data_IF_851370156444
#
_entry.id   IF_851370156444
#
_cell.length_a   1.000
_cell.length_b   1.000
_cell.length_c   1.000
_cell.angle_alpha   90.00
_cell.angle_beta   90.00
_cell.angle_gamma   90.00
#
_symmetry.space_group_name_H-M   'P 1'
#
loop_
_entity.id
_entity.type
_entity.pdbx_description
1 polymer ?
#
# COMPACT_ATOMS: atom_id res chain seq x y z
N UNK A 1 6.98 -20.32 4.19
CA UNK A 1 5.47 -20.06 3.96
C UNK A 1 4.84 -19.07 4.36
N UNK A 2 3.88 -17.77 3.62
CA UNK A 2 3.46 -16.93 4.64
C UNK A 2 2.58 -17.54 5.32
N UNK A 3 2.45 -17.62 6.36
CA UNK A 3 1.12 -17.70 7.47
C UNK A 3 1.30 -18.94 7.27
N UNK A 4 1.98 -20.38 6.89
CA UNK A 4 1.40 -21.95 7.16
C UNK A 4 1.46 -22.39 8.67
N UNK A 5 2.86 -21.61 9.42
CA UNK A 5 2.86 -21.85 10.75
C UNK A 5 1.22 -21.50 11.84
N UNK A 6 0.67 -20.10 10.82
CA UNK A 6 -0.16 -19.79 11.96
C UNK A 6 -1.18 -20.25 11.13
N UNK A 7 -1.85 -21.06 10.04
CA UNK A 7 -2.67 -21.74 9.67
C UNK A 7 -2.52 -23.68 10.26
N UNK A 8 -1.26 -23.55 10.36
CA UNK A 8 -1.23 -25.20 10.47
C UNK A 8 -1.70 -25.14 12.38
N UNK A 9 -1.65 -24.14 13.47
CA UNK A 9 -1.13 -24.19 15.22
C UNK A 9 -2.54 -23.50 15.29
N UNK A 10 -3.31 -22.77 14.81
CA UNK A 10 -4.81 -22.17 15.28
C UNK A 10 -5.95 -22.20 14.13
N UNK A 11 -6.62 -22.46 14.78
CA UNK A 11 -7.72 -22.77 14.60
C UNK A 11 -8.44 -21.77 14.00
N UNK A 12 -8.75 -20.42 14.24
CA UNK A 12 -9.34 -19.30 13.95
C UNK A 12 -8.16 -18.70 12.55
N UNK A 13 -7.28 -18.72 12.82
CA UNK A 13 -6.22 -18.29 11.39
C UNK A 13 -6.72 -19.15 9.84
N UNK A 14 -6.75 -20.65 10.83
CA UNK A 14 -6.96 -22.06 9.74
C UNK A 14 -8.58 -21.05 9.06
N UNK A 15 -9.46 -20.89 10.12
CA UNK A 15 -11.08 -20.60 9.51
C UNK A 15 -10.56 -19.30 8.56
N UNK A 16 -9.93 -18.43 8.78
CA UNK A 16 -9.70 -17.03 8.24
C UNK A 16 -9.36 -17.77 6.68
N UNK A 17 -8.04 -18.29 6.64
CA UNK A 17 -7.42 -18.86 5.42
C UNK A 17 -8.26 -19.26 4.71
N UNK A 18 -9.35 -20.59 4.91
CA UNK A 18 -10.04 -21.17 4.24
C UNK A 18 -11.19 -20.38 3.44
N UNK A 19 -12.00 -19.52 4.64
CA UNK A 19 -12.50 -18.28 4.04
C UNK A 19 -12.03 -17.50 3.19
N UNK A 20 -10.82 -16.99 3.06
CA UNK A 20 -10.33 -16.29 1.75
C UNK A 20 -10.12 -16.96 0.92
N UNK A 21 -9.87 -18.61 0.72
CA UNK A 21 -10.07 -19.14 -0.73
C UNK A 21 -11.26 -19.21 -1.21
N UNK A 22 -12.47 -19.28 -0.69
CA UNK A 22 -13.57 -18.72 -0.92
C UNK A 22 -13.73 -17.91 -1.78
N UNK A 23 -14.03 -16.75 -0.85
CA UNK A 23 -14.04 -15.10 -1.39
C UNK A 23 -12.95 -14.65 -2.70
N UNK A 24 -11.76 -15.36 -2.59
CA UNK A 24 -11.28 -15.29 -3.77
C UNK A 24 -11.44 -16.33 -5.13
N UNK A 25 -12.33 -17.57 -4.75
CA UNK A 25 -12.19 -18.35 -5.70
C UNK A 25 -11.12 -19.18 -6.13
N UNK A 26 -10.14 -19.11 -5.61
CA UNK A 26 -9.07 -19.68 -6.01
C UNK A 26 -8.02 -19.80 -4.55
N UNK A 27 -7.16 -20.91 -4.52
CA UNK A 27 -6.42 -21.56 -3.49
C UNK A 27 -5.09 -20.73 -3.30
N UNK A 28 -5.46 -19.69 -2.61
CA UNK A 28 -4.05 -18.40 -2.50
C UNK A 28 -3.54 -19.39 -1.33
N UNK A 29 -3.86 -19.67 -0.54
CA UNK A 29 -2.68 -20.73 0.33
C UNK A 29 -1.73 -21.57 -0.05
N UNK A 30 -2.35 -22.38 -1.20
CA UNK A 30 -1.56 -22.64 -2.23
C UNK A 30 -0.36 -22.29 -2.41
N UNK A 31 -0.22 -21.25 -3.07
CA UNK A 31 0.69 -20.39 -3.17
C UNK A 31 1.09 -19.41 -2.00
N UNK A 32 0.64 -18.87 -0.93
CA UNK A 32 1.34 -18.50 0.37
C UNK A 32 2.09 -19.44 0.53
N UNK A 33 1.81 -20.71 0.85
CA UNK A 33 2.66 -22.08 1.29
C UNK A 33 3.54 -22.84 1.20
N UNK A 34 3.25 -22.83 -0.04
CA UNK A 34 4.38 -23.96 -1.23
C UNK A 34 4.24 -23.04 -2.68
N UNK A 35 4.29 -22.00 -2.88
CA UNK A 35 4.16 -21.08 -4.34
C UNK A 35 5.41 -21.06 -4.35
N UNK A 36 5.68 -20.69 -5.81
CA UNK A 36 7.23 -19.96 -6.22
C UNK A 36 7.13 -18.59 -6.12
N UNK A 37 8.25 -18.19 -5.86
CA UNK A 37 8.22 -16.71 -5.79
C UNK A 37 7.75 -16.04 -7.01
N UNK A 38 7.65 -16.19 -8.33
CA UNK A 38 6.91 -15.72 -9.53
C UNK A 38 5.28 -16.24 -9.30
N UNK A 39 5.06 -16.90 -8.73
CA UNK A 39 3.54 -16.70 -8.59
C UNK A 39 3.02 -15.93 -7.69
N UNK A 40 4.09 -15.94 -6.44
CA UNK A 40 3.40 -14.72 -5.07
C UNK A 40 3.84 -13.28 -5.83
N UNK A 41 4.59 -13.02 -6.90
CA UNK A 41 5.06 -11.99 -7.75
C UNK A 41 3.91 -11.43 -8.22
N UNK A 42 2.51 -12.44 -9.01
CA UNK A 42 1.66 -12.14 -9.31
C UNK A 42 0.82 -10.94 -8.51
N UNK A 43 0.43 -9.30 -9.68
CA UNK A 43 -0.09 -8.61 -8.70
C UNK A 43 -1.93 -8.58 -8.06
N UNK A 44 -2.32 -9.61 -8.82
CA UNK A 44 -3.59 -10.70 -7.90
C UNK A 44 -3.18 -11.12 -7.06
N UNK A 45 -2.15 -11.66 -6.70
CA UNK A 45 -2.04 -12.84 -5.51
C UNK A 45 -1.11 -11.98 -4.37
N UNK A 46 0.28 -11.26 -4.70
CA UNK A 46 0.99 -10.70 -4.02
C UNK A 46 0.14 -9.18 -3.03
N UNK A 47 -0.57 -8.93 -3.13
CA UNK A 47 -1.50 -8.16 -2.32
C UNK A 47 -2.30 -9.11 -1.69
N UNK A 48 -3.37 -9.36 -2.11
CA UNK A 48 -3.96 -10.63 -1.21
C UNK A 48 -3.59 -11.24 -0.13
N UNK A 49 -2.59 -11.63 -0.63
CA UNK A 49 -0.89 -13.10 0.14
C UNK A 49 -0.76 -11.95 1.76
N UNK A 50 -0.15 -10.64 0.95
CA UNK A 50 -0.15 -9.51 1.89
C UNK A 50 -1.10 -9.30 2.94
N UNK A 51 -2.10 -8.74 2.56
CA UNK A 51 -3.09 -8.68 3.60
C UNK A 51 -3.29 -9.98 4.04
N UNK A 52 -3.72 -10.62 3.91
CA UNK A 52 -3.68 -11.94 4.64
C UNK A 52 -3.02 -12.45 5.48
N UNK A 53 -1.89 -12.27 5.46
CA UNK A 53 -0.86 -12.36 6.51
C UNK A 53 -0.80 -11.24 7.62
N UNK A 54 -0.71 -10.40 7.12
CA UNK A 54 -1.11 -9.19 7.89
C UNK A 54 -2.01 -8.82 8.67
N UNK A 55 -3.29 -9.02 8.59
CA UNK A 55 -4.73 -9.13 9.26
C UNK A 55 -5.03 -10.71 10.02
N UNK A 56 -4.53 -11.50 9.24
CA UNK A 56 -4.34 -12.95 10.53
C UNK A 56 -3.48 -13.15 11.07
N UNK A 57 -2.06 -12.70 11.16
CA UNK A 57 -1.02 -12.94 11.99
C UNK A 57 -1.48 -11.80 13.38
N UNK A 58 -1.73 -10.01 12.70
CA UNK A 58 -2.54 -9.37 14.09
C UNK A 58 -4.10 -10.04 14.75
N UNK A 59 -4.92 -10.66 14.17
CA UNK A 59 -6.43 -11.03 14.47
C UNK A 59 -5.57 -12.19 15.72
N UNK A 60 -4.73 -13.34 15.43
CA UNK A 60 -4.60 -14.23 16.28
C UNK A 60 -3.07 -13.95 17.28
N UNK A 61 -2.72 -12.74 17.39
CA UNK A 61 -1.54 -12.57 18.06
C UNK A 61 -1.73 -13.04 19.97
N UNK A 62 -3.02 -12.60 20.05
CA UNK A 62 -3.07 -12.86 21.23
C UNK A 62 -2.68 -11.52 22.29
N UNK A 63 -3.58 -11.16 22.82
CA UNK A 63 -3.38 -10.09 24.13
C UNK A 63 -4.58 -9.22 23.85
N UNK A 64 -4.63 -8.57 25.26
CA UNK A 64 -6.22 -8.02 25.67
C UNK A 64 -5.61 -6.57 25.08
N UNK A 65 -4.86 -5.91 24.97
CA UNK A 65 -4.51 -4.84 24.86
C UNK A 65 -4.81 -4.34 23.00
N UNK A 66 -5.96 -3.44 23.08
CA UNK A 66 -6.47 -2.66 21.64
C UNK A 66 -5.25 -1.73 21.59
N UNK A 67 -4.96 -1.46 19.88
CA UNK A 67 -3.49 -0.83 19.46
C UNK A 67 -4.61 0.59 19.67
N UNK A 68 -3.87 1.48 20.52
CA UNK A 68 -3.63 3.22 20.41
C UNK A 68 -3.90 3.82 19.21
N UNK A 69 -3.32 3.33 18.18
CA UNK A 69 -3.73 3.85 16.86
C UNK A 69 -3.05 2.71 15.55
N UNK A 70 -3.48 3.17 14.72
CA UNK A 70 -3.32 2.06 13.53
C UNK A 70 -2.54 2.63 12.16
N UNK A 71 -1.61 2.41 11.88
CA UNK A 71 -1.63 2.97 10.28
C UNK A 71 -0.95 1.19 9.35
N UNK A 72 -1.13 1.79 8.11
CA UNK A 72 -0.50 0.76 7.04
C UNK A 72 0.09 1.41 5.49
N UNK A 73 1.16 1.25 5.46
CA UNK A 73 1.67 1.54 4.23
C UNK A 73 0.99 0.94 2.86
N UNK A 74 0.40 1.79 2.13
CA UNK A 74 -0.06 1.14 0.52
C UNK A 74 -1.54 0.18 0.91
N UNK A 75 -0.91 -0.62 0.67
CA UNK A 75 -1.86 -1.97 0.70
C UNK A 75 -2.34 -1.94 2.02
N UNK A 76 -1.29 -1.74 3.13
CA UNK A 76 -1.47 -1.92 4.92
C UNK A 76 -2.51 -1.30 5.42
N UNK A 77 -2.89 -0.07 4.53
CA UNK A 77 -3.98 1.21 5.33
C UNK A 77 -5.20 0.40 5.07
N UNK A 78 -5.11 -1.26 3.93
CA UNK A 78 -6.56 -1.96 4.83
C UNK A 78 -6.19 -3.05 5.68
N UNK A 79 -5.41 -3.32 5.81
CA UNK A 79 -5.41 -4.14 6.84
C UNK A 79 -5.34 -3.64 7.87
N UNK A 80 -4.97 -2.31 8.38
CA UNK A 80 -5.08 -1.44 9.27
C UNK A 80 -6.58 -1.34 9.42
N UNK A 81 -7.26 -0.81 8.45
CA UNK A 81 -8.86 -0.61 8.72
C UNK A 81 -9.78 -1.98 9.02
N UNK A 82 -8.99 -3.14 8.36
CA UNK A 82 -9.65 -3.89 9.14
C UNK A 82 -9.57 -4.62 10.56
N UNK A 83 -8.03 -4.21 11.38
CA UNK A 83 -7.76 -4.86 12.31
C UNK A 83 -8.70 -3.26 13.37
N UNK A 84 -8.39 -2.29 13.17
CA UNK A 84 -9.17 -1.15 13.78
C UNK A 84 -10.69 -1.43 13.66
N UNK A 85 -11.36 -2.21 13.07
CA UNK A 85 -12.80 -2.62 13.16
C UNK A 85 -13.93 -1.96 12.10
N UNK A 86 -12.82 -0.89 10.92
CA UNK A 86 -13.81 0.39 9.92
C UNK A 86 -14.12 -0.85 9.03
N UNK A 87 -13.36 -1.75 8.47
CA UNK A 87 -14.09 -2.80 7.03
C UNK A 87 -14.01 -4.05 8.16
N UNK A 88 -15.10 -5.44 7.79
CA UNK A 88 -14.96 -6.59 7.70
C UNK A 88 -13.34 -7.31 7.35
N UNK A 89 -13.30 -8.12 7.79
CA UNK A 89 -12.25 -9.49 6.91
C UNK A 89 -12.65 -9.41 5.47
N UNK A 90 -14.12 -9.82 5.15
CA UNK A 90 -14.80 -10.56 3.93
C UNK A 90 -14.31 -9.15 3.31
N UNK A 91 -14.68 -8.15 3.34
CA UNK A 91 -14.85 -6.68 2.81
C UNK A 91 -13.61 -5.94 2.46
N UNK A 92 -12.77 -6.09 3.28
CA UNK A 92 -11.10 -5.38 2.97
C UNK A 92 -10.78 -6.47 2.11
N UNK A 93 -10.56 -7.54 1.82
CA UNK A 93 -10.24 -9.01 1.31
C UNK A 93 -10.86 -8.64 -0.06
N UNK A 94 -12.16 -8.27 -0.27
CA UNK A 94 -12.86 -8.18 -1.64
C UNK A 94 -12.63 -6.60 -2.23
N UNK A 95 -12.00 -5.75 -1.46
CA UNK A 95 -11.73 -4.53 -1.47
C UNK A 95 -9.77 -4.50 -2.01
N UNK A 96 -9.57 -5.77 -1.12
CA UNK A 96 -8.07 -5.52 -1.90
C UNK A 96 -8.08 -6.73 -3.06
N UNK A 97 -8.51 -7.73 -3.59
CA UNK A 97 -8.94 -8.22 -4.65
C UNK A 97 -9.38 -7.65 -5.55
N UNK A 98 -9.58 -6.33 -5.68
CA UNK A 98 -10.95 -5.09 -6.80
C UNK A 98 -9.49 -4.28 -6.84
N UNK A 99 -8.58 -4.00 -5.92
CA UNK A 99 -7.51 -3.13 -5.66
C UNK A 99 -6.51 -3.81 -7.41
N UNK A 100 -5.98 -4.91 -6.58
CA UNK A 100 -4.95 -5.78 -7.21
C UNK A 100 -5.57 -5.67 -8.96
N UNK A 101 -6.45 -5.81 -8.96
CA UNK A 101 -7.21 -6.19 -10.37
C UNK A 101 -6.99 -4.89 -10.83
N UNK A 102 -7.54 -3.74 -10.66
CA UNK A 102 -8.01 -2.40 -11.15
C UNK A 102 -6.29 -1.85 -11.24
N UNK A 103 -5.11 -2.13 -10.32
CA UNK A 103 -4.32 -1.71 -10.51
C UNK A 103 -3.53 -2.55 -11.84
N UNK A 104 -3.70 -3.68 -11.61
CA UNK A 104 -2.65 -5.13 -12.66
C UNK A 104 -3.32 -3.93 -14.61
N UNK A 105 -4.95 -3.94 -14.87
CA UNK A 105 -5.62 -3.19 -16.24
C UNK A 105 -4.80 -1.82 -16.21
N UNK A 106 -4.67 -1.13 -15.46
CA UNK A 106 -3.85 0.19 -14.83
C UNK A 106 -2.71 0.10 -15.74
N UNK A 107 -1.62 -0.74 -15.50
CA UNK A 107 -0.71 -0.76 -15.90
C UNK A 107 -0.34 -1.10 -16.86
N UNK A 108 -1.31 -2.09 -17.84
CA UNK A 108 -1.61 -2.49 -19.14
C UNK A 108 -1.68 -1.01 -20.12
N UNK A 109 -2.89 -0.45 -19.56
CA UNK A 109 -3.42 0.72 -20.46
C UNK A 109 -1.99 2.01 -20.18
N UNK A 110 -1.89 2.07 -19.23
CA UNK A 110 -0.70 3.47 -18.94
C UNK A 110 0.52 2.73 -18.38
N UNK A 111 1.74 1.87 -19.03
CA UNK A 111 2.91 1.37 -18.51
C UNK A 111 4.17 2.32 -17.77
N UNK A 112 4.43 1.92 -16.77
CA UNK A 112 5.55 3.00 -15.83
C UNK A 112 6.26 2.01 -15.15
N UNK A 113 7.30 2.69 -14.19
CA UNK A 113 7.82 2.11 -13.15
C UNK A 113 7.88 2.83 -12.46
N UNK A 114 9.02 2.48 -11.32
CA UNK A 114 9.42 3.13 -10.05
C UNK A 114 10.70 3.06 -9.58
N UNK A 115 11.16 3.96 -8.92
CA UNK A 115 12.54 3.91 -8.68
C UNK A 115 12.76 4.19 -7.17
N UNK A 116 13.84 3.81 -6.57
CA UNK A 116 13.71 4.15 -5.11
C UNK A 116 15.32 5.36 -5.29
N UNK A 117 15.05 6.45 -4.58
CA UNK A 117 16.53 7.24 -4.31
C UNK A 117 16.80 7.43 -2.80
N UNK A 118 18.00 7.38 -3.33
CA UNK A 118 18.95 7.11 -1.45
C UNK A 118 19.52 8.29 -1.38
N UNK A 119 19.48 9.06 -0.09
CA UNK A 119 20.81 9.99 -0.07
C UNK A 119 20.59 11.31 -0.10
N UNK A 120 19.71 11.80 -0.72
CA UNK A 120 18.96 13.10 -0.73
C UNK A 120 18.12 13.49 -0.19
N UNK A 121 17.84 14.91 0.09
CA UNK A 121 16.47 15.43 0.53
C UNK A 121 15.43 15.59 -0.21
N UNK A 122 14.15 15.33 0.28
CA UNK A 122 13.03 15.44 -0.02
C UNK A 122 12.78 16.21 -1.03
N UNK A 123 12.79 17.57 -0.48
CA UNK A 123 12.95 19.02 -1.76
C UNK A 123 13.64 18.42 -2.61
N UNK A 124 14.72 18.03 -2.62
CA UNK A 124 15.72 18.02 -4.20
C UNK A 124 15.18 16.90 -4.75
N UNK A 125 14.48 15.94 -4.36
CA UNK A 125 13.92 14.58 -5.25
C UNK A 125 12.43 15.41 -5.92
N UNK A 126 11.91 16.06 -5.11
CA UNK A 126 10.42 16.98 -5.65
C UNK A 126 10.99 17.66 -6.48
N UNK A 127 12.00 18.29 -6.41
CA UNK A 127 12.53 19.77 -7.51
C UNK A 127 13.00 18.84 -8.80
N UNK A 128 13.40 17.68 -9.12
CA UNK A 128 13.40 17.28 -10.01
C UNK A 128 12.33 16.70 -10.65
N UNK A 129 11.64 15.77 -9.76
CA UNK A 129 10.52 15.71 -10.77
C UNK A 129 9.78 16.53 -11.44
N UNK A 130 9.55 17.60 -10.59
CA UNK A 130 8.84 18.86 -11.06
C UNK A 130 9.22 18.95 -12.22
N UNK A 131 10.56 19.15 -12.75
CA UNK A 131 11.38 19.54 -13.70
C UNK A 131 11.06 18.81 -14.70
N UNK A 132 11.67 17.50 -14.64
CA UNK A 132 10.99 16.57 -15.55
C UNK A 132 9.92 16.59 -16.10
N UNK A 133 9.07 16.50 -15.24
CA UNK A 133 7.19 16.62 -15.39
C UNK A 133 6.64 17.91 -16.49
N UNK A 134 7.39 19.11 -16.20
CA UNK A 134 7.06 20.10 -17.32
C UNK A 134 7.92 19.91 -18.63
N UNK A 135 7.83 19.42 -18.90
CA UNK A 135 7.91 18.66 -20.27
C UNK A 135 7.05 18.05 -21.30
N UNK A 136 5.88 17.62 -19.60
CA UNK A 136 5.01 16.90 -20.49
C UNK A 136 4.78 15.24 -20.14
N UNK A 137 5.50 14.67 -19.53
CA UNK A 137 6.55 13.47 -18.96
C UNK A 137 5.17 13.60 -17.55
N UNK A 138 5.39 12.28 -17.04
CA UNK A 138 4.88 12.01 -16.05
C UNK A 138 5.94 11.60 -14.86
N UNK A 139 6.11 11.97 -14.11
CA UNK A 139 7.24 11.52 -12.68
C UNK A 139 6.51 11.89 -11.49
N UNK A 140 6.85 11.64 -10.31
CA UNK A 140 6.41 12.23 -9.37
C UNK A 140 6.79 11.69 -7.81
N UNK A 141 6.98 12.01 -6.89
CA UNK A 141 7.49 11.22 -5.40
C UNK A 141 6.45 10.69 -5.00
N UNK A 142 6.47 9.73 -5.02
CA UNK A 142 5.42 8.17 -4.75
C UNK A 142 5.43 7.91 -3.37
N UNK A 143 6.41 7.40 -2.67
CA UNK A 143 6.97 6.96 -1.29
C UNK A 143 7.34 7.55 -0.45
N UNK A 144 7.45 8.55 -0.11
CA UNK A 144 7.69 9.13 1.39
C UNK A 144 8.30 8.40 3.05
N UNK A 145 9.44 7.12 2.49
CA UNK A 145 9.65 6.09 3.45
C UNK A 145 10.41 6.38 4.76
N UNK A 146 11.19 7.31 4.74
CA UNK A 146 12.09 7.79 5.89
C UNK A 146 12.85 8.85 5.14
N UNK A 147 13.61 9.41 5.97
CA UNK A 147 14.44 10.46 5.90
C UNK A 147 15.82 10.15 4.75
N UNK A 148 15.30 10.87 3.88
CA UNK A 148 16.48 10.22 2.58
C UNK A 148 16.78 9.03 1.62
N UNK A 149 14.75 8.78 1.89
CA UNK A 149 15.06 7.57 1.08
C UNK A 149 13.23 7.93 0.78
N UNK A 150 13.05 8.09 -0.65
CA UNK A 150 11.63 8.76 -1.41
C UNK A 150 12.20 7.37 -2.38
N UNK A 151 10.75 6.96 -2.57
CA UNK A 151 10.49 6.09 -3.98
C UNK A 151 9.86 7.33 -5.27
N UNK A 152 10.16 7.51 -6.66
CA UNK A 152 9.75 7.74 -7.64
C UNK A 152 8.66 7.44 -8.37
N UNK A 153 7.78 7.64 -8.97
CA UNK A 153 6.86 7.00 -10.09
C UNK A 153 6.45 7.85 -10.58
N UNK A 154 6.55 7.06 -12.28
CA UNK A 154 6.23 7.60 -13.49
C UNK A 154 6.22 7.03 -14.72
N UNK A 155 6.30 7.07 -16.40
CA UNK A 155 6.77 6.89 -17.00
C UNK A 155 8.28 6.35 -17.11
N UNK A 156 7.88 5.28 -17.79
CA UNK A 156 9.72 4.73 -17.91
C UNK A 156 10.83 5.58 -18.14
N UNK A 157 10.67 6.61 -19.28
CA UNK A 157 11.52 7.42 -19.90
C UNK A 157 11.59 8.52 -18.84
N UNK A 158 10.72 8.86 -18.06
CA UNK A 158 11.11 9.81 -17.39
C UNK A 158 11.30 9.32 -16.09
N UNK A 159 11.39 8.32 -15.43
CA UNK A 159 12.17 8.26 -14.34
C UNK A 159 13.38 7.53 -14.90
N UNK A 160 13.88 7.14 -16.09
CA UNK A 160 15.05 7.35 -16.73
C UNK A 160 15.44 8.17 -16.51
N UNK A 161 15.42 9.39 -16.69
CA UNK A 161 15.93 10.64 -16.91
C UNK A 161 15.59 11.37 -15.53
N UNK A 162 14.51 11.00 -14.16
CA UNK A 162 14.77 12.12 -13.43
C UNK A 162 16.19 11.17 -12.14
N UNK A 163 16.37 9.67 -12.83
CA UNK A 163 17.31 8.67 -11.72
C UNK A 163 18.81 9.64 -12.34
N UNK A 164 19.02 10.02 -13.54
CA UNK A 164 20.07 10.48 -14.20
C UNK A 164 20.46 11.86 -13.38
N UNK A 165 19.27 12.74 -13.67
CA UNK A 165 19.33 14.14 -13.17
C UNK A 165 19.55 13.98 -11.28
N UNK A 166 18.96 13.51 -10.50
CA UNK A 166 19.22 12.79 -9.27
C UNK A 166 20.35 12.18 -8.76
N UNK A 167 21.04 11.62 -9.49
CA UNK A 167 22.86 11.02 -9.58
C UNK A 167 23.38 12.27 -9.85
N UNK A 168 23.21 12.99 -10.67
CA UNK A 168 24.00 14.12 -11.01
C UNK A 168 23.78 15.06 -9.43
N UNK A 169 22.64 15.37 -8.67
CA UNK A 169 22.09 16.26 -7.85
C UNK A 169 22.95 15.45 -6.72
N UNK A 170 23.43 14.21 -6.22
CA UNK A 170 24.45 13.69 -5.31
C UNK A 170 23.85 12.65 -5.22
N UNK A 171 22.59 12.32 -5.32
CA UNK A 171 21.79 10.78 -4.58
C UNK A 171 22.77 10.22 -4.37
N UNK A 172 23.12 9.11 -3.38
CA UNK A 172 23.66 7.92 -3.50
C UNK A 172 23.33 6.60 -4.03
N UNK A 173 22.15 6.66 -4.32
CA UNK A 173 21.97 5.63 -5.29
C UNK A 173 20.47 6.27 -5.97
N UNK A 174 19.70 5.58 -7.52
CA UNK A 174 19.07 5.64 -7.32
C UNK A 174 18.90 4.51 -8.58
N UNK A 175 17.91 3.59 -7.71
CA UNK A 175 17.87 1.93 -8.15
C UNK A 175 16.32 1.47 -8.81
N UNK A 176 16.48 1.92 -9.84
CA UNK A 176 15.19 1.21 -10.57
C UNK A 176 13.96 -0.08 -10.44
N UNK A 177 13.14 -0.01 -9.61
CA UNK A 177 12.59 -1.13 -9.05
C UNK A 177 12.05 -2.20 -9.81
N UNK A 178 11.92 -3.35 -9.86
CA UNK A 178 11.39 -4.58 -10.50
C UNK A 178 10.12 -4.72 -10.86
N UNK A 179 9.21 -3.25 -10.79
CA UNK A 179 7.82 -3.47 -10.64
C UNK A 179 7.28 -3.14 -12.25
N UNK A 180 5.72 -2.92 -13.06
CA UNK A 180 5.55 -3.31 -13.96
C UNK A 180 4.94 -2.09 -14.49
N UNK A 181 4.32 -1.12 -12.83
CA UNK A 181 3.67 0.04 -13.02
C UNK A 181 4.08 1.41 -12.08
N UNK A 182 3.38 2.76 -12.04
CA UNK A 182 4.00 3.93 -11.95
C UNK A 182 2.86 4.06 -10.40
N UNK A 183 2.86 3.48 -9.69
CA UNK A 183 1.75 3.12 -8.36
C UNK A 183 1.94 4.54 -7.67
N UNK A 184 1.00 5.31 -7.25
CA UNK A 184 0.46 6.45 -6.83
C UNK A 184 1.03 7.66 -6.89
N UNK A 185 0.75 7.11 -8.28
CA UNK A 185 0.71 8.53 -9.53
C UNK A 185 0.04 8.79 -10.50
N UNK A 186 -0.71 10.02 -11.37
CA UNK A 186 -0.98 10.20 -12.34
C UNK A 186 -2.08 8.72 -12.77
N UNK A 187 -1.10 8.18 -13.38
CA UNK A 187 -0.81 7.04 -14.46
C UNK A 187 -2.07 6.14 -13.86
N UNK A 188 -1.83 5.84 -12.45
CA UNK A 188 -3.18 4.77 -11.80
C UNK A 188 -4.44 5.42 -11.49
N UNK A 189 -5.12 6.57 -12.52
CA UNK A 189 -6.53 7.24 -12.39
C UNK A 189 -7.56 6.04 -13.37
N UNK A 190 -7.01 5.37 -13.94
CA UNK A 190 -7.90 4.34 -14.17
C UNK A 190 -8.36 2.95 -12.98
N UNK A 191 -7.39 3.01 -12.36
CA UNK A 191 -7.26 2.16 -11.29
C UNK A 191 -8.01 2.34 -9.86
N UNK A 192 -8.01 3.98 -9.33
CA UNK A 192 -8.68 5.04 -8.29
C UNK A 192 -10.13 4.88 -9.18
N UNK A 193 -10.60 4.79 -10.19
CA UNK A 193 -12.25 5.00 -10.66
C UNK A 193 -12.86 3.90 -10.49
N UNK A 194 -12.04 2.26 -10.71
CA UNK A 194 -12.71 1.30 -10.77
C UNK A 194 -12.76 0.93 -9.12
N UNK A 195 -11.47 1.27 -8.36
CA UNK A 195 -11.65 0.92 -6.99
C UNK A 195 -12.52 1.69 -6.29
N UNK A 196 -12.68 3.30 -6.51
CA UNK A 196 -13.79 4.13 -6.34
C UNK A 196 -15.14 3.75 -5.74
N UNK A 197 -15.80 2.75 -7.12
CA UNK A 197 -17.40 1.80 -6.77
C UNK A 197 -17.19 1.03 -6.53
N UNK A 198 -15.86 0.27 -6.06
CA UNK A 198 -15.83 -0.84 -5.07
C UNK A 198 -15.73 -0.33 -3.63
N UNK A 199 -15.76 0.37 -3.16
CA UNK A 199 -15.47 1.56 -2.09
C UNK A 199 -16.37 2.17 -1.46
N UNK A 200 -16.99 2.55 -2.44
CA UNK A 200 -19.21 3.36 -2.51
C UNK A 200 -19.92 2.63 -2.24
N UNK A 201 -19.29 1.08 -2.44
CA UNK A 201 -20.67 0.11 -2.51
C UNK A 201 -20.21 -0.95 -1.00
N UNK A 202 -19.14 -0.27 -0.25
CA UNK A 202 -18.64 -0.77 0.74
C UNK A 202 -18.76 -0.34 1.94
N UNK A 203 -19.43 -1.17 3.04
CA UNK A 203 -19.77 -0.41 4.37
C UNK A 203 -18.74 -0.23 5.33
N UNK A 204 -18.38 1.17 5.93
CA UNK A 204 -17.21 1.09 6.83
C UNK A 204 -17.67 1.89 7.97
N UNK A 205 -17.50 1.19 9.10
CA UNK A 205 -17.67 1.41 10.32
C UNK A 205 -16.34 2.83 11.06
N UNK A 206 -17.01 3.43 11.96
CA UNK A 206 -16.48 4.07 12.57
C UNK A 206 -15.11 3.29 13.54
N UNK A 207 -13.58 3.55 13.12
CA UNK A 207 -12.83 2.24 13.75
C UNK A 207 -12.38 2.84 15.38
N UNK A 208 -12.07 1.72 15.66
CA UNK A 208 -11.66 2.01 17.56
C UNK A 208 -10.56 2.74 17.76
N UNK A 209 -9.95 3.10 17.22
CA UNK A 209 -8.79 3.76 17.28
C UNK A 209 -8.32 4.90 15.81
N UNK A 210 -7.92 5.44 16.19
CA UNK A 210 -7.20 6.57 14.65
C UNK A 210 -6.72 5.72 13.51
N UNK A 211 -7.21 6.03 12.67
CA UNK A 211 -6.25 5.19 11.28
C UNK A 211 -5.05 6.63 11.13
N UNK A 212 -3.81 6.34 10.64
CA UNK A 212 -3.10 7.52 9.88
C UNK A 212 -2.37 6.99 8.34
N UNK A 213 -3.70 7.71 7.87
CA UNK A 213 -3.62 7.62 6.34
C UNK A 213 -2.85 7.98 5.65
N UNK A 214 -2.40 7.46 4.17
CA UNK A 214 -1.44 7.43 3.51
C UNK A 214 -1.23 8.75 3.02
N UNK A 215 -2.05 9.61 2.20
CA UNK A 215 -2.45 10.92 1.50
C UNK A 215 -2.24 12.11 1.91
N UNK A 216 -2.01 11.99 3.81
CA UNK A 216 -1.85 13.42 4.55
C UNK A 216 -1.06 13.18 5.43
N UNK A 217 -0.90 11.96 6.15
CA UNK A 217 -0.16 11.62 7.36
C UNK A 217 -0.77 11.65 8.69
N UNK A 218 -2.20 12.07 8.62
CA UNK A 218 -2.92 12.41 9.66
C UNK A 218 -3.57 11.52 10.34
N UNK A 219 -4.04 11.68 11.77
CA UNK A 219 -4.81 10.83 12.29
C UNK A 219 -6.46 10.64 11.33
N UNK A 220 -7.44 10.08 11.26
CA UNK A 220 -8.91 9.97 10.56
C UNK A 220 -9.51 8.79 11.90
N UNK A 221 -10.57 9.29 12.13
CA UNK A 221 -11.89 8.28 12.86
C UNK A 221 -12.98 8.49 12.04
N UNK A 222 -13.26 9.27 10.83
CA UNK A 222 -14.60 9.55 10.46
C UNK A 222 -14.75 8.78 9.60
N UNK A 223 -15.80 7.89 8.96
CA UNK A 223 -15.78 6.95 7.94
C UNK A 223 -15.78 7.87 6.59
N UNK A 224 -16.35 9.08 6.37
CA UNK A 224 -16.52 9.43 5.35
C UNK A 224 -15.34 9.72 4.89
N UNK A 225 -14.28 10.51 5.68
CA UNK A 225 -13.11 11.13 5.34
C UNK A 225 -11.91 9.82 5.18
N UNK A 226 -12.11 8.58 5.38
CA UNK A 226 -11.25 7.43 5.32
C UNK A 226 -11.57 6.95 4.13
N UNK A 227 -12.91 7.00 3.79
CA UNK A 227 -13.26 6.35 2.42
C UNK A 227 -12.61 7.45 0.83
N UNK A 228 -12.97 8.68 1.60
CA UNK A 228 -12.52 9.98 0.27
C UNK A 228 -10.46 9.28 0.28
N UNK A 229 -9.93 9.57 1.55
CA UNK A 229 -8.45 9.66 1.67
C UNK A 229 -8.22 8.21 0.79
N UNK A 230 -9.20 6.75 1.13
CA UNK A 230 -8.10 5.47 0.43
C UNK A 230 -8.98 5.80 -0.80
N UNK A 231 -9.57 6.18 -1.30
CA UNK A 231 -10.03 6.25 -2.64
C UNK A 231 -8.76 7.20 -3.15
N UNK A 232 -8.36 8.66 -2.88
CA UNK A 232 -7.28 9.24 -3.43
C UNK A 232 -5.88 8.61 -3.46
N UNK A 233 -5.77 7.58 -2.78
CA UNK A 233 -4.37 7.01 -2.01
C UNK A 233 -3.75 6.27 -3.53
N UNK A 234 -4.74 5.67 -4.49
CA UNK A 234 -4.11 5.17 -5.58
C UNK A 234 -3.19 6.04 -6.65
N UNK A 235 -3.52 7.14 -6.25
CA UNK A 235 -2.97 8.45 -7.36
C UNK A 235 -2.41 9.94 -6.70
N UNK A 236 -1.99 9.44 -5.44
CA UNK A 236 -1.67 10.54 -4.00
C UNK A 236 -0.42 9.31 -3.66
N UNK A 237 0.69 10.47 -3.21
CA UNK A 237 1.82 9.74 -2.30
C UNK A 237 1.65 9.23 -1.24
N UNK A 238 2.48 8.37 -1.03
CA UNK A 238 2.12 7.90 0.37
C UNK A 238 3.32 8.64 1.06
N UNK A 239 2.44 8.90 2.14
CA UNK A 239 3.11 10.42 3.46
C UNK A 239 3.38 9.13 4.23
N UNK A 240 4.88 7.95 4.26
CA UNK A 240 4.72 7.28 5.79
C UNK A 240 5.18 7.82 6.52
N UNK A 241 6.85 8.35 6.06
CA UNK A 241 7.50 9.53 7.28
C UNK A 241 6.34 10.46 8.15
N UNK A 242 5.55 10.72 7.25
CA UNK A 242 4.50 12.05 7.92
C UNK A 242 3.65 11.36 8.90
N UNK A 243 3.17 9.83 8.58
CA UNK A 243 2.36 9.03 9.40
C UNK A 243 3.19 9.00 10.59
N UNK A 244 4.31 8.05 10.66
CA UNK A 244 5.13 7.69 11.79
C UNK A 244 5.57 9.07 12.80
N UNK A 245 5.86 9.86 11.94
CA UNK A 245 6.13 11.43 12.77
C UNK A 245 4.63 12.32 13.44
N UNK A 246 3.42 11.58 12.57
CA UNK A 246 2.50 12.34 14.01
C UNK A 246 2.07 11.04 14.95
N UNK A 247 2.34 9.72 14.67
CA UNK A 247 2.21 9.25 15.53
C UNK A 247 2.53 9.18 17.03
N UNK A 248 4.49 9.42 16.85
CA UNK A 248 5.04 9.54 17.50
C UNK A 248 4.79 10.93 18.58
N UNK A 249 4.39 12.25 17.44
CA UNK A 249 3.46 13.80 18.26
C UNK A 249 2.71 13.51 18.87
N UNK A 250 1.47 12.03 18.82
CA UNK A 250 0.54 12.23 19.64
C UNK A 250 0.94 10.75 20.70
N UNK A 251 1.74 10.21 21.05
CA UNK A 251 2.61 9.80 22.06
C UNK A 251 2.65 7.92 22.12
N UNK A 252 2.31 7.66 20.00
CA UNK A 252 3.28 6.35 20.33
C UNK A 252 4.65 6.23 20.82
N UNK A 253 4.70 5.28 21.35
CA UNK A 253 6.18 4.77 22.24
C UNK A 253 6.43 3.16 21.71
N UNK A 254 5.59 2.70 21.34
CA UNK A 254 6.07 1.07 20.81
C UNK A 254 4.75 0.70 19.55
N UNK A 255 5.82 0.09 18.43
CA UNK A 255 4.89 -0.55 17.38
C UNK A 255 5.59 -1.42 17.17
N UNK A 256 4.23 -2.23 16.43
CA UNK A 256 4.42 -4.20 16.46
C UNK A 256 4.02 -4.26 15.05
#
# INVERSE_FOLDING_TARGET
GMGKDLYDTNATAKQLFDKANEILGFKITDIMFAGTDDQLKQTKVTQPAVFLHSVISALCKGGEESPAMVAGHSLGEFSALVYAGALSFEDGLKLVAARANAMQKACEVNPGTMAAIIGLPDEKVEEVCAEVSKEGKVVVPANFNCPGQLVISGEVDAINEACEKLKAAGAKRALPLKVGGAFHSPLMQPAKEELQKAIETTSFNTPKCPIYQNVDGKPHTNSDEIKANLIAQLTSSVRWTASVKAMIADGATDFT
#
